data_IF_764104920104
#
_entry.id   IF_764104920104
#
_cell.length_a   1.000
_cell.length_b   1.000
_cell.length_c   1.000
_cell.angle_alpha   90.00
_cell.angle_beta   90.00
_cell.angle_gamma   90.00
#
_symmetry.space_group_name_H-M   'P 1'
#
loop_
_entity.id
_entity.type
_entity.pdbx_description
1 polymer ?
#
# COMPACT_ATOMS: atom_id res chain seq x y z
N UNK A 1 18.11 9.78 19.90
CA UNK A 1 18.73 9.09 18.55
C UNK A 1 16.74 8.60 18.12
N UNK A 2 16.49 9.13 17.38
CA UNK A 2 15.15 8.06 17.14
C UNK A 2 15.57 6.68 16.26
N UNK A 3 15.97 5.67 17.61
CA UNK A 3 15.48 4.34 16.72
C UNK A 3 14.91 4.25 15.80
N UNK A 4 15.46 3.85 14.35
CA UNK A 4 14.65 3.31 13.40
C UNK A 4 14.29 2.35 13.49
N UNK A 5 12.75 1.84 13.24
CA UNK A 5 12.11 0.90 13.33
C UNK A 5 12.71 -0.44 12.88
N UNK A 6 13.51 -1.36 13.76
CA UNK A 6 13.91 -2.33 12.68
C UNK A 6 13.35 -3.44 13.14
N UNK A 7 13.01 -4.45 11.88
CA UNK A 7 12.34 -5.40 12.13
C UNK A 7 12.83 -6.37 12.83
N UNK A 8 12.31 -7.39 13.53
CA UNK A 8 12.80 -8.50 14.36
C UNK A 8 12.74 -10.03 12.99
N UNK A 9 14.11 -10.81 13.04
CA UNK A 9 13.96 -12.26 12.36
C UNK A 9 12.48 -12.81 12.11
N UNK A 10 12.00 -12.68 10.59
CA UNK A 10 11.00 -13.43 10.46
C UNK A 10 10.37 -14.69 11.01
N UNK A 11 10.91 -15.55 11.13
CA UNK A 11 11.12 -16.43 12.54
C UNK A 11 10.62 -16.16 13.65
N UNK A 12 10.99 -15.05 13.58
CA UNK A 12 10.38 -14.96 16.22
C UNK A 12 8.91 -14.48 15.32
N UNK A 13 8.26 -14.33 14.60
CA UNK A 13 6.84 -13.96 14.54
C UNK A 13 5.90 -14.60 15.43
N UNK A 14 6.02 -15.60 15.48
CA UNK A 14 4.73 -16.62 15.80
C UNK A 14 5.09 -16.41 17.85
N UNK A 15 6.00 -15.75 18.40
CA UNK A 15 6.56 -16.07 19.33
C UNK A 15 6.36 -14.53 20.32
N UNK A 16 5.88 -13.61 19.45
CA UNK A 16 5.33 -12.62 19.36
C UNK A 16 3.93 -12.01 20.11
N UNK A 17 4.17 -10.80 20.63
CA UNK A 17 2.52 -10.59 20.95
C UNK A 17 1.70 -10.21 20.00
N UNK A 18 0.33 -9.94 20.15
CA UNK A 18 -0.71 -9.59 19.05
C UNK A 18 -0.21 -8.25 18.37
N UNK A 19 -0.50 -7.56 19.85
CA UNK A 19 0.24 -6.05 19.90
C UNK A 19 1.40 -6.11 18.63
N UNK A 20 2.36 -6.63 18.73
CA UNK A 20 4.01 -6.93 18.09
C UNK A 20 3.50 -7.11 16.91
N UNK A 21 3.10 -8.36 16.64
CA UNK A 21 2.94 -8.78 15.03
C UNK A 21 1.80 -7.89 14.83
N UNK A 22 1.09 -6.87 15.31
CA UNK A 22 0.25 -6.14 14.79
C UNK A 22 0.74 -4.79 14.03
N UNK A 23 1.93 -4.39 15.35
CA UNK A 23 3.05 -2.71 14.59
C UNK A 23 3.83 -3.64 13.90
N UNK A 24 4.42 -4.66 13.23
CA UNK A 24 5.01 -5.05 12.05
C UNK A 24 4.39 -5.26 10.84
N UNK A 25 3.02 -5.81 11.07
CA UNK A 25 2.09 -5.76 9.71
C UNK A 25 1.75 -4.51 9.34
N UNK A 26 2.02 -3.40 10.62
CA UNK A 26 1.61 -1.89 10.08
C UNK A 26 2.71 -0.89 9.96
N UNK A 27 3.81 -1.75 9.97
CA UNK A 27 5.42 -1.18 9.01
C UNK A 27 5.36 -1.27 7.62
N UNK A 28 4.96 -3.02 7.48
CA UNK A 28 5.27 -3.09 6.07
C UNK A 28 3.95 -3.20 5.22
N UNK A 29 2.34 -3.05 5.73
CA UNK A 29 1.44 -2.70 5.24
C UNK A 29 0.51 -1.30 6.08
N UNK A 30 0.05 -0.36 5.41
CA UNK A 30 -0.55 0.84 6.27
C UNK A 30 -1.33 -0.10 7.07
N UNK A 31 -1.78 0.75 8.54
CA UNK A 31 -2.25 0.67 9.67
C UNK A 31 -4.03 0.31 9.10
N UNK A 32 -3.96 -0.87 9.37
CA UNK A 32 -5.47 -1.84 8.85
C UNK A 32 -5.81 -2.72 9.47
N UNK A 33 -7.09 -2.27 10.56
CA UNK A 33 -7.82 -3.11 11.60
C UNK A 33 -8.33 -4.67 10.68
N UNK A 34 -8.98 -4.59 8.88
CA UNK A 34 -9.04 -5.53 8.35
C UNK A 34 -7.84 -6.08 8.02
N UNK A 35 -6.72 -5.96 7.58
CA UNK A 35 -5.49 -6.50 7.66
C UNK A 35 -5.18 -7.59 8.49
N UNK A 36 -5.60 -6.79 9.97
CA UNK A 36 -4.99 -7.35 11.04
C UNK A 36 -6.12 -8.73 11.55
N UNK A 37 -7.11 -8.48 11.20
CA UNK A 37 -8.39 -9.32 11.73
C UNK A 37 -7.51 -10.63 10.39
N UNK A 38 -7.51 -10.43 9.33
CA UNK A 38 -7.36 -11.44 8.49
C UNK A 38 -5.60 -12.71 9.06
N UNK A 39 -4.51 -11.66 9.04
CA UNK A 39 -3.15 -11.68 9.12
C UNK A 39 -2.72 -12.33 10.34
N UNK A 40 -3.17 -11.96 11.85
CA UNK A 40 -2.65 -11.89 12.84
C UNK A 40 -2.96 -13.39 13.07
N UNK A 41 -4.15 -13.83 12.90
CA UNK A 41 -4.09 -15.82 13.35
C UNK A 41 -2.92 -16.27 12.30
N UNK A 42 -2.85 -16.02 11.15
CA UNK A 42 -1.80 -16.32 10.19
C UNK A 42 -0.10 -16.66 10.95
N UNK A 43 -0.03 -15.12 11.18
CA UNK A 43 1.50 -14.80 11.57
C UNK A 43 1.57 -15.32 13.01
N UNK A 44 0.47 -15.79 13.43
CA UNK A 44 0.61 -16.65 15.54
C UNK A 44 0.98 -18.22 15.05
N UNK A 45 0.52 -18.57 13.96
CA UNK A 45 0.77 -20.06 13.83
C UNK A 45 1.21 -20.52 12.83
N UNK A 46 1.85 -19.69 11.70
CA UNK A 46 3.18 -20.15 10.23
C UNK A 46 4.39 -19.49 10.87
N UNK A 47 5.38 -20.01 10.94
CA UNK A 47 6.95 -19.82 10.87
C UNK A 47 6.53 -19.29 9.52
N UNK A 48 7.79 -17.69 9.37
CA UNK A 48 8.47 -17.26 8.07
C UNK A 48 10.12 -17.48 7.85
N UNK A 49 10.54 -17.87 7.09
CA UNK A 49 12.07 -17.39 6.97
C UNK A 49 12.99 -16.33 6.83
N UNK A 50 11.83 -15.28 5.46
CA UNK A 50 11.66 -14.18 5.11
C UNK A 50 10.82 -13.17 5.42
N UNK A 51 10.33 -11.59 5.30
CA UNK A 51 9.89 -11.15 5.23
C UNK A 51 9.37 -11.25 3.58
N UNK A 52 9.80 -11.42 2.90
CA UNK A 52 9.16 -11.81 1.22
C UNK A 52 8.27 -12.89 1.08
N UNK A 53 8.67 -14.18 1.85
CA UNK A 53 7.86 -14.74 2.37
C UNK A 53 6.35 -14.72 2.85
N UNK A 54 6.40 -14.07 4.13
CA UNK A 54 5.57 -13.23 4.77
C UNK A 54 4.55 -12.79 3.52
N UNK A 55 5.20 -11.46 3.00
CA UNK A 55 4.80 -10.96 2.00
C UNK A 55 4.09 -11.52 0.87
N UNK A 56 4.37 -12.62 0.44
CA UNK A 56 3.83 -13.31 -0.51
C UNK A 56 2.28 -14.17 -0.54
N UNK A 57 3.07 -14.33 1.40
CA UNK A 57 1.57 -15.49 1.37
C UNK A 57 0.29 -14.50 2.19
N UNK A 58 0.53 -13.61 2.22
CA UNK A 58 -0.46 -12.22 2.35
C UNK A 58 -1.31 -11.85 0.82
N UNK A 59 -0.08 -11.72 -0.22
CA UNK A 59 -0.44 -11.29 -1.39
C UNK A 59 -1.55 -12.25 -1.96
N UNK A 60 -0.60 -13.35 -1.80
CA UNK A 60 -1.19 -15.06 -2.36
C UNK A 60 -2.88 -14.81 -1.80
N UNK A 61 -2.82 -15.04 -0.28
CA UNK A 61 -4.35 -14.80 -0.09
C UNK A 61 -5.48 -13.51 -0.45
N UNK A 62 -4.65 -12.35 -0.53
CA UNK A 62 -5.43 -11.71 -0.65
C UNK A 62 -5.95 -11.66 -2.37
N UNK A 63 -5.39 -12.04 -3.54
CA UNK A 63 -6.06 -12.61 -4.69
C UNK A 63 -6.56 -13.12 -4.98
N UNK A 64 -6.86 -14.74 -3.84
CA UNK A 64 -7.97 -15.49 -3.56
C UNK A 64 -8.84 -15.13 -3.17
N UNK A 65 -8.75 -14.01 -2.31
CA UNK A 65 -10.04 -12.95 -2.32
C UNK A 65 -10.74 -12.08 -3.15
N UNK A 66 -9.65 -11.97 -4.10
CA UNK A 66 -10.14 -11.10 -5.28
C UNK A 66 -10.72 -12.02 -6.36
N UNK A 67 -10.45 -13.19 -6.22
CA UNK A 67 -10.98 -14.35 -7.16
C UNK A 67 -12.72 -15.09 -6.55
N UNK A 68 -12.83 -14.50 -5.42
CA UNK A 68 -13.72 -15.21 -4.53
C UNK A 68 -14.98 -14.40 -5.73
N UNK A 69 -16.28 -15.13 -6.00
CA UNK A 69 -17.60 -14.48 -5.60
C UNK A 69 -18.62 -13.86 -4.94
N UNK A 70 -18.27 -14.37 -3.13
CA UNK A 70 -18.73 -13.75 -2.26
C UNK A 70 -18.39 -11.96 -2.07
N UNK A 71 -19.64 -11.27 -2.30
CA UNK A 71 -19.63 -10.08 -2.07
C UNK A 71 -18.47 -9.92 -0.60
N UNK A 72 -18.91 -10.46 0.69
CA UNK A 72 -18.70 -10.14 1.43
C UNK A 72 -17.21 -10.41 1.86
N UNK A 73 -16.33 -11.38 0.65
CA UNK A 73 -15.08 -11.33 0.65
C UNK A 73 -14.22 -10.72 -0.36
N UNK A 74 -15.01 -9.78 -1.21
CA UNK A 74 -14.36 -8.66 -1.79
C UNK A 74 -14.56 -7.52 -1.21
N UNK A 75 -15.41 -7.46 -0.17
CA UNK A 75 -15.62 -6.35 1.11
C UNK A 75 -14.57 -6.18 1.90
N UNK A 76 -14.04 -7.28 2.33
CA UNK A 76 -13.18 -7.77 3.42
C UNK A 76 -11.79 -7.26 2.45
N UNK A 77 -11.42 -7.53 1.05
CA UNK A 77 -10.56 -7.10 0.46
C UNK A 77 -10.35 -5.77 0.18
N UNK A 78 -11.30 -5.13 -0.12
CA UNK A 78 -11.70 -3.65 -0.36
C UNK A 78 -11.38 -3.02 1.09
N UNK A 79 -11.67 -3.10 1.85
CA UNK A 79 -11.37 -2.58 3.45
C UNK A 79 -9.50 -2.57 3.85
N UNK A 80 -8.86 -3.78 3.36
CA UNK A 80 -7.62 -3.70 3.04
C UNK A 80 -7.05 -2.57 2.68
N UNK A 81 -7.11 -2.29 0.98
CA UNK A 81 -6.63 -2.06 0.03
C UNK A 81 -7.20 -0.64 0.13
N UNK A 82 -8.44 -0.08 0.77
CA UNK A 82 -8.58 1.40 1.30
C UNK A 82 -8.03 1.74 2.29
N UNK A 83 -7.48 1.40 3.02
CA UNK A 83 -6.45 1.52 4.73
C UNK A 83 -5.13 2.29 3.98
N UNK A 84 -4.97 2.17 2.50
CA UNK A 84 -3.66 3.13 2.22
C UNK A 84 -4.37 4.45 2.00
N UNK A 85 -3.08 5.63 2.03
CA UNK A 85 -3.25 6.88 2.15
C UNK A 85 -3.74 7.67 0.36
N UNK A 86 -4.19 8.66 0.49
CA UNK A 86 -4.36 8.93 -0.84
C UNK A 86 -2.72 9.45 -1.54
N UNK A 87 -2.63 9.06 -2.60
CA UNK A 87 -1.41 10.14 -3.32
C UNK A 87 -1.33 11.37 -3.24
N UNK A 88 -0.57 12.05 -2.52
CA UNK A 88 -0.75 13.36 -2.29
C UNK A 88 -1.28 14.04 -1.40
N UNK A 89 -1.18 13.23 -0.16
CA UNK A 89 -2.37 13.70 0.59
C UNK A 89 -1.47 14.32 2.52
N UNK A 90 -1.53 15.22 2.39
CA UNK A 90 0.07 15.64 3.13
C UNK A 90 -0.51 15.55 4.77
N UNK A 91 -1.16 14.51 5.40
CA UNK A 91 -1.20 14.19 6.55
C UNK A 91 -1.26 12.62 6.24
N UNK A 92 0.17 12.24 6.34
CA UNK A 92 -0.07 10.48 6.43
C UNK A 92 0.64 10.30 7.69
N UNK A 93 -0.24 9.13 8.30
CA UNK A 93 0.57 9.33 9.48
C UNK A 93 1.76 7.90 9.62
N UNK A 94 1.85 7.25 8.85
CA UNK A 94 3.16 6.45 8.52
C UNK A 94 4.32 6.91 7.94
N UNK A 95 5.29 7.27 8.77
CA UNK A 95 6.49 7.70 8.13
C UNK A 95 6.98 6.96 7.00
N UNK A 96 6.92 5.64 6.64
CA UNK A 96 7.41 4.86 5.28
C UNK A 96 6.55 5.69 4.08
N UNK A 97 5.55 5.78 4.15
CA UNK A 97 4.54 6.87 3.48
C UNK A 97 4.55 7.81 2.61
N UNK A 98 4.93 8.53 3.89
CA UNK A 98 5.96 10.09 3.26
C UNK A 98 7.11 9.80 2.87
N UNK A 99 7.95 9.22 3.52
CA UNK A 99 9.00 8.93 2.40
C UNK A 99 8.94 8.28 1.19
N UNK A 100 7.75 7.41 0.75
CA UNK A 100 7.61 7.11 -0.57
C UNK A 100 7.04 8.44 -0.97
N UNK A 101 6.14 9.10 -0.90
CA UNK A 101 5.67 10.52 -1.61
C UNK A 101 6.20 11.42 -1.44
N UNK A 102 7.84 11.75 -0.94
CA UNK A 102 8.92 12.43 -0.84
C UNK A 102 9.60 12.00 -1.94
N UNK A 103 10.17 10.61 -2.17
CA UNK A 103 10.94 10.33 -3.17
C UNK A 103 10.27 10.45 -4.73
N UNK A 104 9.06 10.32 -4.78
CA UNK A 104 8.18 11.09 -6.14
C UNK A 104 8.59 12.42 -6.25
N UNK A 105 8.12 13.21 -5.53
CA UNK A 105 8.32 14.66 -5.32
C UNK A 105 9.74 14.67 -5.81
N UNK A 106 10.98 14.19 -5.04
CA UNK A 106 12.15 14.47 -5.46
C UNK A 106 12.45 13.83 -7.30
N UNK A 107 11.87 13.15 -7.45
CA UNK A 107 11.75 12.18 -9.10
C UNK A 107 11.15 13.13 -10.16
N UNK A 108 10.33 13.96 -9.87
CA UNK A 108 9.51 14.72 -10.61
C UNK A 108 10.50 16.42 -10.43
N UNK A 109 12.00 16.14 -10.11
CA UNK A 109 12.47 17.58 -10.15
C UNK A 109 12.31 18.59 -9.32
N UNK A 110 12.37 18.26 -7.78
CA UNK A 110 12.27 18.58 -6.90
C UNK A 110 11.59 20.62 -6.09
N UNK A 111 11.99 21.56 -6.96
CA UNK A 111 12.33 22.55 -7.76
C UNK A 111 11.76 23.02 -8.49
N UNK A 112 10.47 22.89 -9.00
CA UNK A 112 9.39 23.75 -9.92
C UNK A 112 8.82 25.06 -9.20
N UNK A 113 8.32 26.17 -9.70
CA UNK A 113 7.81 26.78 -9.73
C UNK A 113 6.44 26.69 -8.68
N UNK A 114 6.23 27.59 -8.25
CA UNK A 114 5.13 26.73 -6.87
C UNK A 114 4.42 26.53 -7.79
N UNK A 115 3.58 27.34 -8.85
CA UNK A 115 2.66 27.37 -9.58
C UNK A 115 2.27 25.57 -10.23
N UNK A 116 3.80 25.24 -10.77
CA UNK A 116 3.67 23.65 -11.42
C UNK A 116 3.35 22.48 -10.37
N UNK A 117 3.86 22.94 -8.94
CA UNK A 117 3.48 21.82 -7.54
C UNK A 117 2.15 22.48 -7.32
N UNK A 118 1.41 23.21 -7.62
CA UNK A 118 0.04 23.47 -7.04
C UNK A 118 -0.89 23.24 -8.86
N UNK A 119 -0.32 23.27 -9.70
CA UNK A 119 -1.00 22.61 -10.66
C UNK A 119 -1.17 20.78 -10.94
N UNK A 120 0.11 20.45 -10.55
CA UNK A 120 0.22 18.69 -10.22
C UNK A 120 -0.45 18.35 -8.75
N UNK A 121 -0.80 18.99 -8.19
CA UNK A 121 -1.23 18.84 -6.80
C UNK A 121 -2.76 19.02 -6.95
N UNK A 122 -3.33 19.91 -7.80
CA UNK A 122 -4.78 19.70 -8.33
C UNK A 122 -5.20 18.95 -9.53
N UNK A 123 -4.19 18.45 -10.24
CA UNK A 123 -4.43 17.52 -11.14
C UNK A 123 -4.25 15.79 -10.05
N UNK A 124 -3.63 15.85 -9.49
CA UNK A 124 -3.66 14.41 -8.27
C UNK A 124 -5.00 14.56 -7.58
N UNK A 125 -5.32 15.55 -6.95
CA UNK A 125 -6.83 15.41 -6.68
C UNK A 125 -7.59 15.40 -7.00
N UNK A 126 -7.94 15.74 -8.41
CA UNK A 126 -8.84 15.79 -9.69
C UNK A 126 -8.56 14.15 -10.09
N UNK A 127 -7.74 13.60 -10.21
CA UNK A 127 -7.49 12.23 -10.48
C UNK A 127 -7.69 11.03 -9.37
N UNK A 128 -6.92 11.25 -7.92
CA UNK A 128 -7.84 10.77 -7.24
C UNK A 128 -9.55 10.72 -6.93
N UNK A 129 -10.19 11.92 -7.18
CA UNK A 129 -11.47 11.63 -7.03
C UNK A 129 -12.26 11.09 -8.45
N UNK A 130 -11.68 11.23 -9.59
CA UNK A 130 -12.45 10.28 -10.72
C UNK A 130 -11.78 8.34 -10.44
N UNK A 131 -11.16 8.68 -10.09
CA UNK A 131 -10.60 7.03 -9.70
C UNK A 131 -11.93 6.31 -8.32
N UNK A 132 -11.71 7.19 -7.33
CA UNK A 132 -12.79 6.95 -6.46
C UNK A 132 -14.51 7.05 -6.88
N UNK A 133 -14.52 7.96 -7.90
CA UNK A 133 -15.95 7.82 -8.34
C UNK A 133 -15.86 6.40 -9.62
N UNK A 134 -15.09 5.91 -10.40
CA UNK A 134 -14.85 4.72 -10.96
C UNK A 134 -14.99 3.44 -9.98
N UNK A 135 -13.95 3.69 -8.94
CA UNK A 135 -13.96 2.74 -8.33
C UNK A 135 -14.34 2.75 -6.65
N UNK A 136 -16.01 2.68 -6.60
CA UNK A 136 -16.13 3.53 -5.47
C UNK A 136 -15.97 1.88 -4.11
N UNK A 137 -15.31 3.07 -3.15
CA UNK A 137 -14.45 2.15 -2.01
C UNK A 137 -13.27 1.62 -2.44
N UNK A 138 -12.55 1.97 -3.23
CA UNK A 138 -10.94 1.72 -3.29
C UNK A 138 -11.08 3.02 -2.91
N UNK A 139 -8.86 3.09 -2.82
CA UNK A 139 -8.31 4.51 -3.31
C UNK A 139 -7.17 4.03 -4.22
N UNK A 140 -6.64 4.71 -5.12
CA UNK A 140 -5.33 4.86 -5.81
C UNK A 140 -4.39 4.36 -5.53
N UNK A 141 -3.65 2.61 -5.30
CA UNK A 141 -2.80 2.22 -4.49
C UNK A 141 -1.06 1.65 -5.88
N UNK A 142 0.12 2.18 -5.83
CA UNK A 142 1.03 2.07 -6.51
C UNK A 142 1.73 2.26 -5.98
N UNK A 143 2.90 1.39 -6.14
CA UNK A 143 4.62 0.88 -6.10
C UNK A 143 5.16 2.11 -6.90
N UNK A 144 5.31 3.62 -6.22
CA UNK A 144 5.75 4.90 -7.00
C UNK A 144 7.10 4.65 -6.90
N UNK A 145 8.32 3.77 -6.44
CA UNK A 145 9.69 3.59 -6.52
C UNK A 145 10.42 4.39 -7.22
N UNK A 146 10.88 5.94 -7.59
CA UNK A 146 11.15 6.81 -8.28
C UNK A 146 10.50 7.20 -9.06
N UNK A 147 9.31 6.87 -10.01
CA UNK A 147 9.10 7.10 -10.85
C UNK A 147 8.55 8.87 -10.59
N UNK A 148 8.59 9.82 -11.76
CA UNK A 148 8.02 10.75 -11.88
C UNK A 148 6.57 11.00 -12.31
N UNK A 149 6.20 11.80 -11.37
CA UNK A 149 4.48 12.22 -11.13
C UNK A 149 3.39 11.72 -12.37
N UNK A 150 4.04 12.43 -13.10
CA UNK A 150 3.45 12.19 -15.07
C UNK A 150 3.14 10.85 -15.01
N UNK A 151 3.94 10.09 -15.04
CA UNK A 151 4.48 8.46 -15.30
C UNK A 151 2.93 8.28 -14.35
N UNK A 152 2.62 8.70 -13.07
CA UNK A 152 1.81 7.96 -12.10
C UNK A 152 0.39 8.70 -12.57
N UNK A 153 0.65 10.05 -13.15
CA UNK A 153 -1.08 10.29 -13.73
C UNK A 153 -1.21 9.58 -14.88
N UNK A 154 -0.30 9.45 -15.99
CA UNK A 154 -1.02 8.58 -17.42
C UNK A 154 -0.98 7.13 -16.25
N UNK A 155 -0.36 6.30 -15.43
CA UNK A 155 -0.92 5.06 -14.99
C UNK A 155 -2.53 5.11 -14.22
N UNK A 156 -2.59 6.16 -13.26
CA UNK A 156 -3.95 6.24 -12.79
C UNK A 156 -5.07 6.55 -13.98
N UNK A 157 -5.03 7.45 -14.76
CA UNK A 157 -6.00 7.13 -15.70
C UNK A 157 -6.01 6.48 -17.02
N UNK A 158 -4.96 5.95 -16.96
CA UNK A 158 -5.23 4.20 -17.62
C UNK A 158 -6.14 3.08 -17.04
N UNK A 159 -5.41 3.10 -16.24
CA UNK A 159 -6.73 2.13 -15.49
C UNK A 159 -7.69 2.46 -14.74
N UNK A 160 -8.28 3.59 -14.63
CA UNK A 160 -9.39 4.73 -14.80
C UNK A 160 -10.31 4.30 -15.87
N UNK A 161 -9.51 4.67 -17.42
CA UNK A 161 -10.20 4.05 -18.85
C UNK A 161 -10.33 2.87 -18.75
N UNK A 162 -9.52 2.08 -17.91
CA UNK A 162 -9.81 0.31 -18.26
C UNK A 162 -11.44 0.17 -17.66
N UNK A 163 -11.30 0.17 -16.38
CA UNK A 163 -13.02 0.04 -15.68
C UNK A 163 -12.92 -0.77 -15.09
N UNK A 164 -12.03 -1.89 -15.11
CA UNK A 164 -12.19 -3.46 -14.38
C UNK A 164 -11.50 -3.62 -12.89
N UNK A 165 -12.90 -3.37 -12.21
CA UNK A 165 -12.62 -3.57 -10.84
C UNK A 165 -11.95 -4.64 -10.67
N UNK A 166 -11.83 -5.93 -11.32
CA UNK A 166 -10.92 -7.40 -11.09
C UNK A 166 -9.64 -7.12 -11.03
N UNK A 167 -9.20 -6.69 -11.99
CA UNK A 167 -7.67 -6.39 -12.35
C UNK A 167 -7.18 -5.03 -11.62
N UNK A 168 -8.43 -4.16 -11.14
CA UNK A 168 -8.05 -3.28 -10.24
C UNK A 168 -7.22 -3.74 -8.75
N UNK A 169 -8.29 -4.36 -8.48
CA UNK A 169 -7.78 -5.19 -7.26
C UNK A 169 -6.43 -6.07 -7.12
N UNK A 170 -6.23 -6.83 -8.25
CA UNK A 170 -5.05 -7.75 -8.73
C UNK A 170 -3.65 -6.35 -8.79
N UNK A 171 -3.45 -5.38 -9.60
CA UNK A 171 -2.33 -4.28 -9.36
C UNK A 171 -2.45 -3.40 -8.47
N UNK A 172 -3.33 -3.59 -7.64
CA UNK A 172 -3.59 -2.79 -6.15
C UNK A 172 -2.89 -3.88 -5.15
N UNK A 173 -3.50 -5.02 -5.27
CA UNK A 173 -2.63 -5.88 -4.34
C UNK A 173 -1.14 -6.34 -4.49
N UNK A 174 -1.31 -6.06 -6.03
CA UNK A 174 0.41 -6.59 -6.31
C UNK A 174 1.07 -5.18 -5.66
N UNK A 175 1.11 -4.00 -6.23
CA UNK A 175 1.40 -2.73 -5.53
C UNK A 175 2.01 -2.78 -3.60
N UNK A 176 0.85 -3.31 -3.53
CA UNK A 176 1.01 -3.45 -2.26
C UNK A 176 1.77 -4.03 -1.53
N UNK A 177 2.09 -5.43 -1.77
CA UNK A 177 3.01 -6.04 -1.76
C UNK A 177 4.32 -5.85 -2.47
N UNK A 178 4.58 -4.77 -3.52
CA UNK A 178 6.04 -4.56 -3.34
C UNK A 178 6.41 -3.74 -2.54
N UNK A 179 5.33 -2.38 -2.45
CA UNK A 179 5.32 -1.77 -1.31
C UNK A 179 6.11 -2.06 0.24
N UNK A 180 5.61 -3.49 0.55
CA UNK A 180 5.94 -4.08 1.76
C UNK A 180 6.94 -4.77 1.50
N UNK A 181 7.85 -5.44 0.76
CA UNK A 181 8.93 -5.74 -0.18
C UNK A 181 10.07 -4.48 0.35
N UNK A 182 9.90 -3.69 -0.34
CA UNK A 182 10.63 -2.58 -0.20
C UNK A 182 11.24 -1.77 1.31
N UNK A 183 9.58 -1.57 2.07
CA UNK A 183 9.39 -1.57 3.39
C UNK A 183 10.22 -2.68 4.04
N UNK A 184 10.41 -3.43 3.95
CA UNK A 184 11.21 -4.66 5.15
C UNK A 184 12.64 -4.47 4.42
N UNK A 185 12.94 -4.38 2.98
CA UNK A 185 14.59 -4.18 2.92
C UNK A 185 14.97 -3.54 3.15
N UNK A 186 14.25 -2.05 3.61
CA UNK A 186 14.74 -0.73 4.41
C UNK A 186 14.66 -0.92 6.02
N UNK A 187 14.16 -1.88 6.56
CA UNK A 187 13.99 -2.12 7.91
C UNK A 187 14.31 -3.33 8.61
N UNK A 188 15.64 -4.06 7.40
CA UNK A 188 16.69 -4.94 7.89
C UNK A 188 17.55 -4.34 8.09
#
# INVERSE_FOLDING_TARGET
MSAHPNLPPATELPSLSNPDRAKILDLLFEPSPALHSIFLPLTASQSFSTYDHLIAAIGAHLLSLAESSKTELLKELDNVLSSHPRLGEKKVDSAMSRMEQAAMLKASGGAGEDEAKVREAETLSALNKEYEEAFPGLRYVVFVNGRPRTVIFEDMKRRIARGDISEERREAIKAMCDIASDRAAKLQ
#
